data_IF_095962441870
#
_entry.id   IF_095962441870
#
_cell.length_a   1.000
_cell.length_b   1.000
_cell.length_c   1.000
_cell.angle_alpha   90.00
_cell.angle_beta   90.00
_cell.angle_gamma   90.00
#
_symmetry.space_group_name_H-M   'P 1'
#
loop_
_entity.id
_entity.type
_entity.pdbx_description
1 polymer ?
#
# COMPACT_ATOMS: atom_id res chain seq x y z
N UNK A 1 43.48 24.94 21.13
CA UNK A 1 42.94 24.33 20.69
C UNK A 1 41.39 24.67 21.24
N UNK A 2 40.65 25.20 20.60
CA UNK A 2 39.05 25.20 20.64
C UNK A 2 38.64 24.82 19.74
N UNK A 3 37.60 23.46 19.41
CA UNK A 3 36.88 22.69 18.90
C UNK A 3 35.73 23.80 18.80
N UNK A 4 34.98 24.06 17.62
CA UNK A 4 33.90 24.80 16.91
C UNK A 4 32.72 23.54 17.44
N UNK A 5 31.82 23.95 17.89
CA UNK A 5 30.64 23.32 18.44
C UNK A 5 29.70 23.75 17.11
N UNK A 6 29.47 23.18 16.42
CA UNK A 6 28.39 23.18 15.19
C UNK A 6 27.22 22.30 15.84
N UNK A 7 26.47 23.89 15.86
CA UNK A 7 24.85 23.64 16.22
C UNK A 7 24.37 23.56 15.18
N UNK A 8 23.86 21.96 14.54
CA UNK A 8 22.89 21.27 13.69
C UNK A 8 21.52 21.29 13.89
N UNK A 9 21.31 22.91 13.57
CA UNK A 9 19.45 23.17 13.69
C UNK A 9 18.97 21.99 12.97
N UNK A 10 18.48 21.15 13.50
CA UNK A 10 17.54 20.53 12.92
C UNK A 10 16.55 21.28 12.69
N UNK A 11 16.12 21.34 11.46
CA UNK A 11 14.63 21.94 10.88
C UNK A 11 13.30 21.09 11.67
N UNK A 12 12.49 22.00 13.08
CA UNK A 12 11.60 22.22 13.54
C UNK A 12 10.54 21.30 12.27
N UNK A 13 10.10 19.88 13.35
CA UNK A 13 8.97 18.82 13.10
C UNK A 13 7.56 19.62 12.42
N UNK A 14 7.45 20.20 11.53
CA UNK A 14 6.44 20.72 10.88
C UNK A 14 5.21 19.83 11.06
N UNK A 15 4.26 20.34 12.13
CA UNK A 15 3.15 19.81 12.67
C UNK A 15 2.02 20.04 11.78
N UNK A 16 2.18 19.17 10.74
CA UNK A 16 0.80 19.10 9.75
C UNK A 16 -0.40 18.43 10.55
N UNK A 17 -1.13 19.39 10.53
CA UNK A 17 -2.52 19.67 11.17
C UNK A 17 -3.57 17.90 10.66
N UNK A 18 -3.89 17.63 12.30
CA UNK A 18 -4.80 16.54 11.94
C UNK A 18 -6.06 17.01 11.52
N UNK A 19 -5.85 17.10 10.10
CA UNK A 19 -7.68 17.08 9.58
C UNK A 19 -7.73 15.92 9.67
N UNK A 20 -8.55 15.60 10.21
CA UNK A 20 -9.71 14.69 10.55
C UNK A 20 -9.96 13.96 9.22
N UNK A 21 -9.25 13.28 8.27
CA UNK A 21 -9.82 12.55 7.34
C UNK A 21 -10.63 11.17 8.18
N UNK A 22 -11.45 11.79 8.52
CA UNK A 22 -13.18 10.58 8.56
C UNK A 22 -12.14 8.78 7.81
N UNK A 23 -12.17 8.62 8.65
CA UNK A 23 -11.70 7.23 9.30
C UNK A 23 -13.52 6.66 9.06
N UNK A 24 -14.25 6.55 8.41
CA UNK A 24 -15.10 5.90 7.80
C UNK A 24 -14.65 4.36 8.26
N UNK A 25 -14.46 4.55 9.40
CA UNK A 25 -14.03 2.59 10.24
C UNK A 25 -15.48 2.22 9.34
N UNK A 26 -15.41 1.25 8.23
CA UNK A 26 -16.04 0.40 7.89
C UNK A 26 -15.32 -0.35 8.35
N UNK A 27 -15.93 -1.17 9.24
CA UNK A 27 -15.14 -2.53 10.46
C UNK A 27 -15.76 -3.58 9.26
N UNK A 28 -15.39 -3.51 8.40
CA UNK A 28 -15.77 -4.30 7.27
C UNK A 28 -14.79 -5.91 7.90
N UNK A 29 -13.99 -5.86 8.85
CA UNK A 29 -13.27 -7.10 9.30
C UNK A 29 -12.00 -7.86 8.78
N UNK A 30 -11.79 -6.93 7.54
CA UNK A 30 -10.20 -7.07 6.81
C UNK A 30 -8.95 -7.04 7.51
N UNK A 31 -8.45 -7.84 7.40
CA UNK A 31 -6.80 -8.23 7.88
C UNK A 31 -6.09 -7.22 7.23
N UNK A 32 -5.79 -6.16 7.83
CA UNK A 32 -4.73 -4.88 7.45
C UNK A 32 -3.16 -5.94 7.67
N UNK A 33 -2.72 -5.65 6.35
CA UNK A 33 -0.80 -6.45 6.68
C UNK A 33 -0.22 -5.21 6.18
N UNK A 34 0.94 -5.46 7.12
CA UNK A 34 2.17 -4.24 6.88
C UNK A 34 3.18 -4.60 6.09
N UNK A 35 3.93 -3.81 5.34
CA UNK A 35 5.37 -4.20 5.34
C UNK A 35 6.17 -2.49 5.82
N UNK A 36 6.98 -2.45 6.20
CA UNK A 36 7.86 -1.61 6.75
C UNK A 36 9.18 -2.08 6.55
N UNK A 37 9.77 -1.14 4.98
CA UNK A 37 10.89 -1.43 4.39
C UNK A 37 11.80 -0.04 3.71
N UNK A 38 12.93 0.33 4.10
CA UNK A 38 13.59 1.28 3.68
C UNK A 38 13.04 2.80 3.87
N UNK A 39 12.22 2.54 5.05
CA UNK A 39 11.52 4.20 5.29
C UNK A 39 10.16 4.05 4.84
N UNK A 40 9.71 3.08 4.08
CA UNK A 40 8.77 3.12 3.49
C UNK A 40 7.43 2.44 3.80
N UNK A 41 6.85 2.79 4.63
CA UNK A 41 5.72 1.91 5.13
C UNK A 41 4.11 2.17 4.47
N UNK A 42 4.00 0.33 4.02
CA UNK A 42 2.59 -0.14 3.19
C UNK A 42 1.46 -1.00 4.28
N UNK A 43 0.49 -0.21 4.52
CA UNK A 43 -0.57 -1.04 5.20
C UNK A 43 -1.17 -1.46 4.25
N UNK A 44 -2.00 -2.98 3.76
CA UNK A 44 -2.99 -2.83 3.09
C UNK A 44 -4.07 -3.81 3.20
N UNK A 45 -4.82 -3.63 2.98
CA UNK A 45 -6.30 -4.61 3.11
C UNK A 45 -6.62 -5.00 1.85
N UNK A 46 -7.65 -6.27 2.05
CA UNK A 46 -8.52 -7.13 1.36
C UNK A 46 -9.67 -6.46 0.89
N UNK A 47 -10.33 -5.42 0.61
CA UNK A 47 -11.81 -5.29 1.11
C UNK A 47 -12.87 -6.45 0.29
N UNK A 48 -13.89 -6.45 1.27
CA UNK A 48 -15.30 -7.14 0.87
C UNK A 48 -15.26 -8.10 -0.53
N UNK A 49 -14.23 -9.36 0.04
CA UNK A 49 -14.22 -9.83 -0.91
C UNK A 49 -15.63 -10.88 -1.73
N UNK A 50 -15.49 -10.95 -3.16
CA UNK A 50 -16.73 -11.85 -3.06
C UNK A 50 -16.09 -12.36 -4.63
N UNK A 51 -16.13 -14.25 -4.89
CA UNK A 51 -15.72 -14.37 -6.43
C UNK A 51 -16.28 -14.44 -7.23
N UNK A 52 -17.26 -13.86 -7.49
CA UNK A 52 -17.86 -13.37 -8.91
C UNK A 52 -17.61 -11.70 -9.40
N UNK A 53 -16.71 -10.63 -7.88
CA UNK A 53 -16.63 -9.30 -8.18
C UNK A 53 -14.98 -9.26 -7.85
N UNK A 54 -14.94 -7.99 -9.01
CA UNK A 54 -13.16 -7.62 -9.20
C UNK A 54 -12.62 -7.44 -7.61
N UNK A 55 -11.24 -7.59 -7.26
CA UNK A 55 -10.48 -7.69 -5.69
C UNK A 55 -10.00 -6.18 -5.54
N UNK A 56 -10.55 -5.59 -4.43
CA UNK A 56 -9.92 -4.24 -4.31
C UNK A 56 -9.45 -4.46 -3.01
N UNK A 57 -8.33 -4.08 -3.44
CA UNK A 57 -7.12 -3.45 -1.79
C UNK A 57 -7.66 -2.05 -1.50
N UNK A 58 -7.37 -1.90 -0.52
CA UNK A 58 -7.03 -0.76 0.27
C UNK A 58 -5.52 -0.22 0.86
N UNK A 59 -4.90 0.29 -0.13
CA UNK A 59 -3.63 0.82 0.14
C UNK A 59 -3.16 1.62 0.91
N UNK A 60 -2.30 1.96 1.72
CA UNK A 60 -1.63 3.39 2.38
C UNK A 60 -0.46 3.16 2.21
N UNK A 61 0.18 3.99 1.61
CA UNK A 61 1.70 4.27 1.52
C UNK A 61 2.36 5.54 2.23
N UNK A 62 3.24 5.10 3.13
CA UNK A 62 4.10 6.73 4.08
C UNK A 62 5.33 6.45 3.96
N UNK A 63 6.09 7.66 4.09
CA UNK A 63 7.19 7.79 4.05
C UNK A 63 7.67 9.05 4.55
N UNK A 64 8.87 8.82 5.50
CA UNK A 64 9.63 10.17 6.20
C UNK A 64 10.39 10.69 5.05
N UNK A 65 10.73 9.88 4.01
CA UNK A 65 11.62 11.09 2.86
C UNK A 65 11.65 10.72 1.89
N UNK A 66 12.27 11.05 0.54
CA UNK A 66 12.07 10.79 -0.92
C UNK A 66 10.62 10.89 -1.42
N UNK A 67 9.92 10.91 -2.38
CA UNK A 67 8.82 10.84 -3.20
C UNK A 67 8.35 9.56 -3.56
N UNK A 68 6.98 9.36 -3.69
CA UNK A 68 6.26 8.14 -4.04
C UNK A 68 5.87 7.94 -5.33
N UNK A 69 6.73 8.31 -6.06
CA UNK A 69 7.48 8.04 -7.27
C UNK A 69 6.14 6.87 -8.57
N UNK A 70 6.15 6.13 -8.07
CA UNK A 70 5.91 4.33 -8.13
C UNK A 70 4.37 4.62 -8.73
N UNK A 71 3.96 4.02 -9.96
CA UNK A 71 2.97 4.08 -10.37
C UNK A 71 2.79 2.33 -9.59
N UNK A 72 1.43 2.42 -9.02
CA UNK A 72 0.77 0.64 -8.57
C UNK A 72 0.47 -0.29 -9.79
N UNK A 73 -0.13 0.37 -10.89
CA UNK A 73 -0.47 -0.54 -11.90
C UNK A 73 0.34 -0.91 -12.44
N UNK A 74 1.81 -0.46 -12.37
CA UNK A 74 2.74 -1.40 -13.12
C UNK A 74 4.19 -1.92 -12.65
N UNK A 75 4.01 -1.84 -10.90
CA UNK A 75 4.84 -2.42 -9.75
C UNK A 75 3.87 -3.54 -9.24
N UNK A 76 2.80 -3.59 -9.18
CA UNK A 76 1.63 -4.65 -8.73
C UNK A 76 1.55 -6.05 -9.34
N UNK A 77 1.29 -6.97 -8.85
CA UNK A 77 0.33 -8.03 -9.46
C UNK A 77 -0.02 -9.14 -8.39
N UNK A 78 -0.93 -9.66 -8.97
CA UNK A 78 -1.42 -10.64 -8.04
C UNK A 78 -1.11 -12.38 -8.74
N UNK A 79 -0.98 -12.96 -8.00
CA UNK A 79 -0.86 -14.60 -8.25
C UNK A 79 -2.32 -15.41 -7.47
N UNK A 80 -2.81 -15.88 -7.75
CA UNK A 80 -3.34 -17.36 -6.95
C UNK A 80 -2.29 -18.41 -6.86
N UNK A 81 -3.15 -18.80 -5.46
CA UNK A 81 -2.78 -20.68 -5.50
C UNK A 81 -3.00 -21.59 -6.36
N UNK A 82 -3.00 -20.94 -7.74
CA UNK A 82 -3.18 -22.02 -8.92
C UNK A 82 -2.48 -21.27 -9.75
N UNK A 83 -1.83 -20.57 -9.82
CA UNK A 83 -0.66 -20.09 -10.64
C UNK A 83 -0.88 -19.10 -11.54
N UNK A 84 -2.63 -18.90 -11.46
CA UNK A 84 -2.80 -17.81 -12.24
C UNK A 84 -2.42 -16.42 -12.14
N UNK A 85 -1.90 -15.26 -12.70
CA UNK A 85 -1.18 -14.06 -12.50
C UNK A 85 -2.41 -12.85 -13.23
N UNK A 86 -2.37 -12.15 -12.33
CA UNK A 86 -3.70 -11.09 -12.80
C UNK A 86 -2.48 -9.57 -12.28
N UNK A 87 -2.94 -8.75 -13.62
CA UNK A 87 -2.48 -7.32 -13.41
C UNK A 87 -3.69 -6.42 -13.29
N UNK A 88 -2.98 -5.65 -12.56
CA UNK A 88 -4.07 -4.14 -11.80
C UNK A 88 -4.81 -3.92 -12.97
N UNK A 89 -5.92 -3.34 -12.74
CA UNK A 89 -6.59 -3.15 -13.39
C UNK A 89 -6.80 -1.34 -13.56
N UNK A 90 -6.77 -1.06 -12.47
CA UNK A 90 -6.55 0.99 -12.18
C UNK A 90 -6.41 0.58 -10.45
N UNK A 91 -5.44 2.24 -10.15
CA UNK A 91 -5.37 2.88 -9.33
C UNK A 91 -6.47 3.97 -9.21
N UNK A 92 -7.00 3.77 -7.66
CA UNK A 92 -8.29 4.67 -7.34
C UNK A 92 -7.50 5.52 -6.38
N UNK A 93 -6.41 6.50 -6.54
CA UNK A 93 -6.00 7.58 -5.81
C UNK A 93 -5.28 8.75 -6.47
N UNK A 94 -4.59 9.25 -5.54
CA UNK A 94 -4.16 10.55 -6.27
C UNK A 94 -2.67 9.95 -7.25
N UNK A 95 -2.29 10.50 -8.28
CA UNK A 95 -1.11 10.34 -9.08
C UNK A 95 0.07 10.46 -8.02
N UNK A 96 0.92 9.28 -8.87
CA UNK A 96 2.51 8.80 -8.29
C UNK A 96 3.02 10.30 -7.63
N UNK A 97 3.89 10.21 -6.83
CA UNK A 97 4.70 11.46 -5.96
C UNK A 97 4.03 12.09 -4.56
N UNK A 98 4.63 12.46 -4.06
CA UNK A 98 4.63 13.23 -2.70
C UNK A 98 5.25 12.43 -1.52
N UNK A 99 4.89 12.11 -0.46
CA UNK A 99 5.00 11.38 0.89
C UNK A 99 3.94 10.65 1.10
N UNK A 100 2.67 10.64 1.06
CA UNK A 100 1.85 9.88 1.33
C UNK A 100 0.94 9.47 0.19
N UNK A 101 0.45 7.97 0.10
CA UNK A 101 -0.17 7.53 -0.91
C UNK A 101 -1.48 6.99 -0.10
N UNK A 102 -2.72 7.06 -0.44
CA UNK A 102 -4.17 6.43 -0.42
C UNK A 102 -5.16 6.03 -0.88
N UNK A 103 -5.46 5.20 -1.21
CA UNK A 103 -6.36 4.80 -2.42
C UNK A 103 -6.61 3.43 -2.88
N UNK A 104 -7.53 3.03 -3.49
CA UNK A 104 -7.26 1.32 -3.91
C UNK A 104 -7.34 0.88 -5.32
N UNK A 105 -6.80 -0.09 -5.05
CA UNK A 105 -5.87 -1.08 -6.35
C UNK A 105 -6.67 -1.95 -6.35
N UNK A 106 -7.29 -1.67 -7.91
CA UNK A 106 -8.49 -2.82 -8.47
C UNK A 106 -7.22 -3.79 -9.21
N UNK A 107 -8.17 -5.20 -9.23
CA UNK A 107 -7.50 -6.24 -9.88
C UNK A 107 -9.11 -6.47 -10.53
N UNK A 108 -8.35 -7.50 -11.38
CA UNK A 108 -10.19 -8.40 -12.09
C UNK A 108 -10.72 -9.43 -11.21
N UNK A 109 -12.25 -10.17 -11.97
CA UNK A 109 -12.25 -11.05 -11.21
C UNK A 109 -11.13 -12.40 -11.21
N UNK A 110 -11.04 -13.11 -9.90
CA UNK A 110 -9.78 -13.84 -10.38
C UNK A 110 -10.49 -15.61 -10.77
N UNK A 111 -9.87 -16.29 -10.32
CA UNK A 111 -10.21 -17.46 -10.42
C UNK A 111 -11.10 -18.00 -8.91
N UNK A 112 -12.79 -17.97 -9.12
CA UNK A 112 -13.57 -18.75 -8.48
C UNK A 112 -13.15 -19.53 -7.12
N UNK A 113 -12.32 -20.70 -7.73
CA UNK A 113 -11.98 -21.79 -7.14
C UNK A 113 -10.74 -21.63 -6.20
N UNK A 114 -10.02 -20.45 -6.31
CA UNK A 114 -8.48 -20.02 -5.28
C UNK A 114 -9.41 -19.79 -4.05
N UNK A 115 -8.34 -20.53 -3.43
CA UNK A 115 -8.68 -20.34 -1.89
C UNK A 115 -7.60 -19.30 -1.05
N UNK A 116 -6.31 -18.62 -1.95
CA UNK A 116 -5.32 -17.77 -1.03
C UNK A 116 -4.78 -17.01 -2.33
N UNK A 117 -4.65 -15.89 -2.23
CA UNK A 117 -3.96 -15.00 -2.89
C UNK A 117 -2.80 -14.43 -2.70
N UNK A 118 -1.56 -13.61 -3.67
CA UNK A 118 -0.74 -12.78 -3.04
C UNK A 118 -0.46 -11.73 -3.38
N UNK A 119 -0.46 -10.45 -3.27
CA UNK A 119 -0.32 -9.23 -3.72
C UNK A 119 1.18 -8.90 -3.65
N UNK A 120 1.87 -8.95 -4.78
CA UNK A 120 3.20 -8.55 -4.78
C UNK A 120 3.29 -6.84 -5.41
N UNK A 121 4.66 -6.28 -4.99
CA UNK A 121 3.93 -5.19 -4.83
C UNK A 121 5.71 -4.92 -4.98
N UNK A 122 6.37 -4.26 -6.15
CA UNK A 122 7.71 -4.20 -6.61
C UNK A 122 8.36 -2.88 -6.78
N UNK A 123 8.40 -1.85 -5.75
CA UNK A 123 8.68 -0.82 -5.79
C UNK A 123 10.13 -0.78 -5.40
N UNK A 124 11.13 -0.19 -4.45
CA UNK A 124 12.81 -0.19 -4.13
C UNK A 124 12.84 -1.72 -3.95
N UNK A 125 12.17 -2.44 -3.25
CA UNK A 125 12.22 -3.28 -2.89
C UNK A 125 10.84 -4.91 -2.93
N UNK A 126 11.21 -5.54 -2.75
CA UNK A 126 10.39 -6.70 -3.38
C UNK A 126 9.13 -6.79 -1.75
N UNK A 127 7.75 -6.70 -1.98
CA UNK A 127 6.44 -6.72 -1.10
C UNK A 127 5.84 -7.61 -1.46
N UNK A 128 5.74 -8.47 -0.31
CA UNK A 128 4.36 -9.42 -0.61
C UNK A 128 3.50 -9.54 0.69
N UNK A 129 2.11 -9.43 0.22
CA UNK A 129 0.58 -9.60 1.27
C UNK A 129 0.18 -10.24 0.67
N UNK A 130 -0.36 -11.61 1.62
CA UNK A 130 -1.00 -12.65 1.70
C UNK A 130 -2.17 -13.33 2.05
N UNK A 131 -3.55 -13.37 1.52
CA UNK A 131 -4.97 -13.48 1.92
C UNK A 131 -5.06 -15.04 1.95
N UNK A 132 -6.11 -15.71 2.78
CA UNK A 132 -6.56 -17.07 2.55
C UNK A 132 -8.55 -16.15 2.09
N UNK A 133 -8.95 -16.82 1.36
CA UNK A 133 -10.26 -16.60 0.42
C UNK A 133 -11.23 -17.51 1.04
N UNK A 134 -10.95 -18.34 2.22
CA UNK A 134 -11.96 -19.33 2.73
C UNK A 134 -12.38 -18.82 4.33
#
# INVERSE_FOLDING_TARGET
MKRKIILLLIPIIVLASITTYFFIGKNDGSEIKTSDENGVLFEVALLDFAPENPLRFDVTITTHSGSLDFDLTKVSFLEDDRGDKYEPVEWQGPPPGGHHLAGVLLFPIINKEAEKIKLTIQDSVLRTFEWDLR
#
